data_IF_477745450760
#
_entry.id   IF_477745450760
#
_cell.length_a   1.000
_cell.length_b   1.000
_cell.length_c   1.000
_cell.angle_alpha   90.00
_cell.angle_beta   90.00
_cell.angle_gamma   90.00
#
_symmetry.space_group_name_H-M   'P 1'
#
loop_
_entity.id
_entity.type
_entity.pdbx_description
1 polymer ?
#
# COMPACT_ATOMS: atom_id res chain seq x y z
N UNK A 1 -3.87 4.17 -24.59
CA UNK A 1 -2.61 4.55 -23.23
C UNK A 1 -3.41 3.60 -22.50
N UNK A 2 -2.99 2.63 -22.21
CA UNK A 2 -2.91 2.00 -21.34
C UNK A 2 -3.26 2.13 -19.69
N UNK A 3 -4.54 1.96 -18.84
CA UNK A 3 -4.36 2.15 -17.60
C UNK A 3 -3.10 1.23 -16.84
N UNK A 4 -2.50 1.95 -16.23
CA UNK A 4 -1.89 1.18 -15.59
C UNK A 4 -2.30 0.98 -13.88
N UNK A 5 -2.43 -0.36 -13.53
CA UNK A 5 -2.74 -0.57 -12.21
C UNK A 5 -2.19 -0.61 -11.37
N UNK A 6 -2.75 -1.04 -9.89
CA UNK A 6 -2.55 -0.89 -8.81
C UNK A 6 -2.80 -2.17 -7.93
N UNK A 7 -1.96 -2.88 -7.85
CA UNK A 7 -1.91 -4.95 -7.31
C UNK A 7 -1.66 -4.63 -5.43
N UNK A 8 -2.39 -5.08 -5.34
CA UNK A 8 -2.59 -5.26 -3.34
C UNK A 8 -2.71 -6.90 -3.74
N UNK A 9 -1.94 -7.68 -2.64
CA UNK A 9 -2.13 -9.11 -2.45
C UNK A 9 -2.16 -9.07 -0.86
N UNK A 10 -2.90 -10.12 -0.46
CA UNK A 10 -2.95 -10.12 1.09
C UNK A 10 -2.07 -10.90 1.70
N UNK A 11 -1.39 -10.79 2.48
CA UNK A 11 -0.08 -11.72 3.19
C UNK A 11 -0.74 -11.95 5.19
N UNK A 12 0.08 -12.75 5.10
CA UNK A 12 0.28 -13.39 6.65
C UNK A 12 1.54 -13.58 6.62
N UNK A 13 1.83 -13.89 7.79
CA UNK A 13 3.63 -13.94 8.53
C UNK A 13 3.49 -14.87 9.64
N UNK A 14 3.97 -15.61 9.52
CA UNK A 14 3.71 -16.80 11.10
C UNK A 14 4.97 -17.39 11.71
N UNK A 15 6.04 -15.58 11.41
CA UNK A 15 7.07 -15.24 12.19
C UNK A 15 8.65 -16.10 11.45
N UNK A 16 8.42 -17.03 10.42
CA UNK A 16 9.35 -17.53 9.57
C UNK A 16 9.05 -17.16 7.91
N UNK A 17 7.92 -17.47 7.87
CA UNK A 17 7.38 -17.25 6.11
C UNK A 17 6.16 -16.67 5.62
N UNK A 18 5.99 -15.93 4.65
CA UNK A 18 4.93 -15.28 4.45
C UNK A 18 4.36 -15.88 3.28
N UNK A 19 2.83 -16.39 4.07
CA UNK A 19 1.46 -16.74 3.23
C UNK A 19 1.14 -16.18 2.39
N UNK A 20 1.32 -16.26 1.20
CA UNK A 20 0.73 -15.21 -0.30
C UNK A 20 -0.56 -15.46 0.19
N UNK A 21 -1.91 -14.82 -0.03
CA UNK A 21 -3.50 -14.78 -0.74
C UNK A 21 -4.02 -14.38 -1.39
N UNK A 22 -5.03 -13.81 -2.24
CA UNK A 22 -5.75 -13.09 -2.73
C UNK A 22 -5.10 -12.24 -3.27
N UNK A 23 -4.90 -11.94 -4.30
CA UNK A 23 -4.11 -10.37 -5.01
C UNK A 23 -5.19 -9.89 -6.33
N UNK A 24 -5.52 -8.97 -5.97
CA UNK A 24 -6.52 -8.00 -6.63
C UNK A 24 -5.43 -6.90 -7.28
N UNK A 25 -6.28 -6.61 -8.43
CA UNK A 25 -6.11 -5.02 -8.94
C UNK A 25 -7.23 -4.92 -8.60
N UNK A 26 -6.98 -3.36 -9.03
CA UNK A 26 -7.73 -2.17 -8.26
C UNK A 26 -9.06 -1.51 -8.97
N UNK A 27 -8.38 -1.67 -10.77
CA UNK A 27 -9.51 -1.26 -11.60
C UNK A 27 -9.74 -2.32 -12.46
N UNK A 28 -9.60 -3.62 -12.18
CA UNK A 28 -10.29 -4.51 -12.83
C UNK A 28 -11.21 -5.12 -12.30
N UNK A 29 -10.97 -5.69 -10.82
CA UNK A 29 -11.80 -6.36 -9.90
C UNK A 29 -12.77 -5.41 -9.49
N UNK A 30 -12.62 -4.28 -8.78
CA UNK A 30 -13.68 -3.21 -7.86
C UNK A 30 -13.44 -2.19 -8.54
N UNK A 31 -13.17 -1.62 -9.79
CA UNK A 31 -13.53 -0.45 -11.02
C UNK A 31 -13.03 0.81 -9.87
N UNK A 32 -11.76 0.55 -8.99
CA UNK A 32 -11.61 2.17 -8.32
C UNK A 32 -10.33 2.62 -8.72
N UNK A 33 -9.68 3.27 -9.62
CA UNK A 33 -8.77 3.79 -9.53
C UNK A 33 -7.86 4.65 -8.63
N UNK A 34 -6.86 4.15 -8.46
CA UNK A 34 -5.75 4.73 -7.53
C UNK A 34 -5.15 6.05 -8.36
N UNK A 35 -5.03 7.00 -7.93
CA UNK A 35 -5.37 8.28 -8.23
C UNK A 35 -3.01 8.67 -8.08
N UNK A 36 -2.96 8.04 -6.76
CA UNK A 36 -1.58 8.26 -6.54
C UNK A 36 -0.65 7.50 -5.31
N UNK A 37 -0.13 6.58 -5.30
CA UNK A 37 0.60 6.02 -4.25
C UNK A 37 1.89 6.70 -3.88
N UNK A 38 1.82 7.58 -3.17
CA UNK A 38 3.34 8.52 -2.87
C UNK A 38 4.06 7.91 -2.01
N UNK A 39 4.94 6.74 -2.53
CA UNK A 39 5.78 5.59 -1.69
C UNK A 39 7.16 6.91 -1.57
N UNK A 40 7.55 6.33 -0.14
CA UNK A 40 8.89 7.48 -0.11
C UNK A 40 10.15 6.57 -0.38
N UNK A 41 10.86 6.58 -1.22
CA UNK A 41 12.39 6.41 -1.31
C UNK A 41 12.82 6.65 -0.27
N UNK A 42 13.75 5.74 0.23
CA UNK A 42 14.45 6.13 1.74
C UNK A 42 13.77 7.10 2.37
N UNK A 43 12.78 6.58 3.12
CA UNK A 43 12.15 7.51 4.38
C UNK A 43 13.37 8.09 5.45
N UNK A 44 12.56 8.54 6.70
CA UNK A 44 13.18 9.01 7.82
C UNK A 44 14.28 8.10 8.44
N UNK A 45 15.40 8.06 8.66
CA UNK A 45 16.38 7.47 9.41
C UNK A 45 15.97 7.36 10.64
N UNK A 46 15.51 6.04 11.65
CA UNK A 46 15.62 6.35 12.91
C UNK A 46 16.89 6.79 13.54
N UNK A 47 16.67 7.62 14.54
CA UNK A 47 17.43 7.74 15.50
C UNK A 47 18.89 7.02 15.90
N UNK A 48 19.54 7.80 15.46
CA UNK A 48 20.95 6.81 15.67
C UNK A 48 21.14 6.91 17.48
N UNK A 49 22.18 5.83 18.16
CA UNK A 49 22.09 5.75 19.30
C UNK A 49 23.42 7.33 19.35
N UNK A 50 23.54 8.36 20.34
CA UNK A 50 24.19 9.02 20.65
C UNK A 50 25.00 9.07 21.92
N UNK A 51 26.23 9.77 22.49
CA UNK A 51 26.42 10.15 23.54
C UNK A 51 26.68 11.77 23.26
N UNK A 52 26.71 12.06 23.99
CA UNK A 52 26.99 13.71 24.69
C UNK A 52 27.53 14.08 25.37
N UNK A 53 29.14 14.71 25.52
CA UNK A 53 29.52 14.84 27.03
C UNK A 53 30.36 16.55 26.90
N UNK A 54 30.07 17.16 28.42
CA UNK A 54 29.98 18.23 28.44
C UNK A 54 31.49 18.77 28.42
N UNK A 55 31.92 19.84 26.93
CA UNK A 55 32.89 20.30 26.74
C UNK A 55 33.80 19.48 25.77
N UNK A 56 33.43 18.73 25.27
CA UNK A 56 33.88 18.26 24.12
C UNK A 56 33.01 18.69 22.80
N UNK A 57 33.37 19.35 21.72
CA UNK A 57 33.14 19.31 20.04
C UNK A 57 32.38 18.40 19.90
N UNK A 58 30.76 18.72 19.49
CA UNK A 58 30.35 17.94 18.73
C UNK A 58 29.74 16.41 19.67
N UNK A 59 29.04 15.47 19.25
CA UNK A 59 28.63 14.52 19.81
C UNK A 59 28.98 12.67 19.03
N UNK A 60 29.06 12.09 20.41
CA UNK A 60 29.43 10.41 19.77
C UNK A 60 28.25 10.52 19.11
N UNK A 61 28.56 9.28 17.83
CA UNK A 61 27.27 8.99 17.34
C UNK A 61 27.53 7.68 16.73
N UNK A 62 26.81 5.99 16.75
CA UNK A 62 27.11 5.33 16.67
C UNK A 62 26.87 4.86 15.10
N UNK A 63 27.44 5.32 13.94
CA UNK A 63 27.15 5.23 12.64
C UNK A 63 26.86 3.65 11.65
N UNK A 64 25.91 3.02 11.75
CA UNK A 64 26.19 1.24 10.89
C UNK A 64 26.57 1.66 9.64
N UNK A 65 26.63 0.67 9.08
CA UNK A 65 27.16 0.50 7.59
C UNK A 65 26.18 0.55 6.58
N UNK A 66 24.76 0.43 7.58
CA UNK A 66 23.02 0.95 6.95
C UNK A 66 22.62 1.36 7.58
N UNK A 67 22.04 2.74 7.21
CA UNK A 67 20.85 3.55 8.13
C UNK A 67 20.00 2.71 8.14
N UNK A 68 19.52 2.55 9.38
CA UNK A 68 17.71 1.82 9.75
C UNK A 68 17.04 2.96 9.36
N UNK A 69 15.72 2.75 9.00
CA UNK A 69 14.84 3.68 8.59
C UNK A 69 13.57 3.49 9.33
N UNK A 70 13.08 4.27 9.81
CA UNK A 70 11.75 4.41 10.65
C UNK A 70 10.23 3.82 9.64
N UNK A 71 9.07 3.37 9.90
CA UNK A 71 8.22 3.31 9.51
C UNK A 71 7.16 5.03 8.81
N UNK A 72 6.66 4.26 7.91
CA UNK A 72 6.39 5.60 7.33
C UNK A 72 4.73 5.15 7.28
N UNK A 73 3.86 6.50 7.03
CA UNK A 73 3.21 6.58 6.81
C UNK A 73 2.22 7.75 5.57
N UNK A 74 1.31 6.91 4.69
CA UNK A 74 1.03 7.69 3.47
C UNK A 74 -0.55 7.36 3.17
N UNK A 75 -1.43 8.82 2.68
CA UNK A 75 -2.33 8.94 2.22
C UNK A 75 -2.68 8.91 0.44
N UNK A 76 -3.83 7.83 0.64
CA UNK A 76 -4.04 7.22 -0.70
C UNK A 76 -5.16 7.71 -1.39
N UNK A 77 -5.32 8.13 -2.15
CA UNK A 77 -6.77 8.70 -2.72
C UNK A 77 -7.19 7.55 -3.75
N UNK A 78 -8.57 7.19 -3.71
CA UNK A 78 -9.11 6.20 -4.54
C UNK A 78 -10.39 6.74 -5.26
N UNK A 79 -10.46 6.47 -6.46
CA UNK A 79 -11.53 6.91 -7.52
C UNK A 79 -12.38 5.59 -7.81
N UNK A 80 -13.54 5.14 -7.00
CA UNK A 80 -14.28 4.77 -7.30
C UNK A 80 -15.33 5.36 -9.06
N UNK A 81 -15.92 4.39 -9.90
CA UNK A 81 -16.41 5.04 -10.96
C UNK A 81 -17.19 4.31 -11.49
N UNK A 82 -18.76 3.94 -11.84
CA UNK A 82 -19.43 3.23 -11.79
C UNK A 82 -21.08 3.21 -11.54
N UNK A 83 -21.73 2.69 -11.93
CA UNK A 83 -23.03 2.80 -11.36
C UNK A 83 -23.59 2.56 -10.01
N UNK A 84 -24.74 3.09 -9.35
CA UNK A 84 -24.92 3.11 -7.91
C UNK A 84 -25.14 2.05 -7.50
N UNK A 85 -25.63 1.15 -8.14
CA UNK A 85 -26.72 0.17 -7.19
C UNK A 85 -25.24 -1.29 -7.25
N UNK A 86 -24.35 -0.92 -7.71
CA UNK A 86 -23.01 -1.94 -7.21
C UNK A 86 -21.86 -1.08 -6.37
N UNK A 87 -21.57 0.23 -6.47
CA UNK A 87 -20.83 0.84 -5.98
C UNK A 87 -20.69 0.73 -4.40
N UNK A 88 -21.94 0.99 -3.99
CA UNK A 88 -21.72 0.46 -2.42
C UNK A 88 -20.81 -0.59 -1.78
N UNK A 89 -21.40 -1.52 -2.92
CA UNK A 89 -20.88 -3.19 -2.55
C UNK A 89 -19.57 -3.56 -2.53
N UNK A 90 -18.75 -2.93 -4.23
CA UNK A 90 -17.54 -3.01 -4.40
C UNK A 90 -16.79 -2.04 -3.42
N UNK A 91 -17.31 -0.86 -3.23
CA UNK A 91 -16.33 -0.44 -2.04
C UNK A 91 -15.99 -0.58 -1.06
N UNK A 92 -17.38 -1.39 -0.55
CA UNK A 92 -17.49 -2.16 0.84
C UNK A 92 -16.45 -3.63 0.99
N UNK A 93 -16.73 -4.04 -0.22
CA UNK A 93 -15.67 -5.17 -0.47
C UNK A 93 -14.06 -4.93 -0.57
N UNK A 94 -14.01 -3.88 -1.55
CA UNK A 94 -12.58 -3.28 -1.40
C UNK A 94 -12.17 -2.87 0.03
N UNK A 95 -12.86 -2.59 0.87
CA UNK A 95 -12.05 -2.05 2.14
C UNK A 95 -11.88 -2.98 2.91
N UNK A 96 -13.05 -4.33 2.92
CA UNK A 96 -13.05 -5.60 3.44
C UNK A 96 -12.22 -6.20 3.24
N UNK A 97 -11.36 -5.63 2.05
CA UNK A 97 -10.29 -6.90 1.56
C UNK A 97 -8.84 -6.15 2.18
N UNK A 98 -8.56 -4.72 2.03
CA UNK A 98 -7.79 -3.86 2.51
C UNK A 98 -7.60 -4.42 4.33
N UNK A 99 -8.78 -4.51 4.63
CA UNK A 99 -8.78 -4.79 6.44
C UNK A 99 -8.65 -6.34 6.51
N UNK A 100 -8.28 -7.45 5.07
CA UNK A 100 -8.26 -8.85 5.91
C UNK A 100 -9.50 -9.26 6.65
N UNK A 101 -11.18 -8.69 5.87
CA UNK A 101 -12.01 -9.00 6.61
C UNK A 101 -12.97 -9.23 5.42
N UNK A 102 -12.39 -10.11 4.32
CA UNK A 102 -12.92 -10.38 2.96
C UNK A 102 -13.49 -11.91 3.53
N UNK A 103 -14.14 -12.46 2.30
CA UNK A 103 -13.89 -13.89 2.42
C UNK A 103 -13.18 -14.60 1.94
N UNK A 104 -12.58 -15.59 2.72
CA UNK A 104 -11.14 -16.48 1.61
C UNK A 104 -9.87 -15.43 2.76
N UNK A 105 -9.58 -14.22 3.59
CA UNK A 105 -8.69 -13.38 3.97
C UNK A 105 -7.77 -14.37 4.52
N UNK A 106 -6.52 -14.41 4.40
CA UNK A 106 -5.82 -14.83 5.14
C UNK A 106 -4.66 -13.82 6.00
N UNK A 107 -4.88 -12.45 6.24
CA UNK A 107 -4.86 -11.65 7.02
C UNK A 107 -4.75 -10.34 6.57
N UNK A 108 -4.67 -9.30 7.34
CA UNK A 108 -4.66 -7.89 6.77
C UNK A 108 -3.22 -7.12 6.61
N UNK A 109 -2.35 -7.86 6.44
CA UNK A 109 -0.84 -7.33 5.84
C UNK A 109 -0.71 -7.43 4.60
N UNK A 110 -0.63 -6.72 3.86
CA UNK A 110 -0.45 -5.92 2.44
C UNK A 110 0.76 -6.28 1.66
N UNK A 111 1.04 -6.26 0.72
CA UNK A 111 1.92 -6.13 -0.25
C UNK A 111 1.39 -5.31 -1.57
N UNK A 112 2.34 -4.36 -1.86
CA UNK A 112 1.16 -3.40 -3.10
C UNK A 112 2.49 -2.90 -3.81
N UNK A 113 1.75 -3.10 -5.46
CA UNK A 113 2.97 -2.88 -6.08
C UNK A 113 2.21 -1.87 -7.18
N UNK A 114 2.57 -0.75 -7.71
CA UNK A 114 1.96 0.22 -8.64
C UNK A 114 2.89 0.16 -9.65
N UNK A 115 2.12 0.06 -10.66
CA UNK A 115 2.83 0.02 -12.11
C UNK A 115 3.15 1.22 -12.54
N UNK A 116 2.38 1.88 -12.39
CA UNK A 116 2.78 3.67 -12.70
C UNK A 116 4.01 4.19 -12.23
N UNK A 117 4.36 4.29 -10.89
CA UNK A 117 5.92 4.52 -9.99
C UNK A 117 6.65 3.29 -10.66
N UNK A 118 5.68 2.30 -10.62
CA UNK A 118 6.85 1.06 -10.50
C UNK A 118 7.81 -0.02 -9.25
N UNK A 119 7.08 1.42 -8.29
CA UNK A 119 7.30 0.61 -6.87
C UNK A 119 6.36 -0.14 -6.15
N UNK A 120 6.92 -0.89 -5.27
CA UNK A 120 6.07 -1.32 -4.49
C UNK A 120 7.10 -2.03 -3.40
N UNK A 121 5.66 -2.01 -1.82
CA UNK A 121 6.42 -2.20 -0.64
C UNK A 121 5.72 -3.43 0.00
N UNK A 122 6.34 -4.33 1.21
CA UNK A 122 5.52 -5.21 1.19
C UNK A 122 5.32 -5.28 3.33
N UNK A 123 4.61 -5.62 4.28
CA UNK A 123 4.25 -5.21 5.16
C UNK A 123 3.50 -3.88 5.48
N UNK A 124 2.43 -3.78 4.82
CA UNK A 124 1.50 -2.33 4.81
C UNK A 124 0.69 -2.87 5.16
N UNK A 125 -0.02 -1.87 6.22
CA UNK A 125 -1.46 -2.27 6.71
C UNK A 125 -2.26 -0.96 6.72
N UNK A 126 -3.73 -0.94 6.36
CA UNK A 126 -4.58 -0.13 7.03
C UNK A 126 -4.47 0.45 8.21
N UNK A 127 -4.24 1.84 8.42
CA UNK A 127 -4.74 2.53 9.91
C UNK A 127 -5.58 3.17 10.08
N UNK A 128 -6.86 4.06 8.96
CA UNK A 128 -7.88 4.39 8.97
C UNK A 128 -8.13 4.39 7.66
N UNK A 129 -9.71 5.27 7.42
CA UNK A 129 -9.48 5.53 5.97
C UNK A 129 -11.11 6.48 6.70
N UNK A 130 -10.85 7.69 5.88
CA UNK A 130 -11.49 8.91 5.45
C UNK A 130 -12.22 8.87 4.47
N UNK A 131 -13.70 8.90 4.68
CA UNK A 131 -14.81 8.57 3.98
C UNK A 131 -15.58 10.08 3.41
N UNK A 132 -14.68 11.22 3.16
CA UNK A 132 -15.35 12.43 2.07
C UNK A 132 -15.76 11.49 0.91
N UNK A 133 -17.18 11.65 1.26
CA UNK A 133 -18.25 11.11 0.02
C UNK A 133 -18.08 12.47 -0.75
N UNK A 134 -17.66 12.76 -1.96
CA UNK A 134 -17.65 13.53 -3.33
C UNK A 134 -18.52 12.94 -4.23
N UNK A 135 -19.47 12.82 -4.43
CA UNK A 135 -20.46 12.75 -5.23
C UNK A 135 -20.51 14.02 -6.46
N UNK A 136 -19.25 14.01 -7.55
CA UNK A 136 -19.51 15.36 -8.28
C UNK A 136 -20.62 14.75 -9.54
N UNK A 137 -21.38 16.19 -9.78
CA UNK A 137 -22.81 15.78 -10.62
C UNK A 137 -22.26 16.23 -12.36
N UNK A 138 -22.92 15.73 -13.50
CA UNK A 138 -22.86 15.86 -14.89
C UNK A 138 -21.80 15.72 -15.63
N UNK A 139 -21.72 14.47 -15.94
CA UNK A 139 -21.74 14.02 -17.28
C UNK A 139 -21.64 12.33 -17.44
N UNK A 140 -22.79 12.05 -18.12
CA UNK A 140 -22.89 10.59 -18.32
C UNK A 140 -23.18 9.72 -17.21
N UNK A 141 -24.64 8.91 -17.07
CA UNK A 141 -25.21 8.07 -15.76
C UNK A 141 -24.12 7.40 -15.36
N UNK A 142 -22.91 7.29 -15.03
CA UNK A 142 -22.00 7.09 -14.04
C UNK A 142 -21.42 7.97 -13.14
N UNK A 143 -21.80 7.46 -11.68
CA UNK A 143 -21.00 8.29 -10.22
C UNK A 143 -19.78 8.18 -10.08
N UNK A 144 -18.91 8.89 -10.12
CA UNK A 144 -17.88 9.01 -9.07
C UNK A 144 -18.07 9.58 -7.45
N UNK A 145 -16.98 8.21 -6.84
CA UNK A 145 -17.11 7.96 -5.98
C UNK A 145 -15.21 8.67 -4.95
N UNK A 146 -14.80 9.63 -4.40
CA UNK A 146 -13.72 10.08 -3.84
C UNK A 146 -13.86 8.75 -2.21
N UNK A 147 -12.17 8.58 -2.06
CA UNK A 147 -12.26 8.43 -0.67
C UNK A 147 -10.77 8.59 -0.49
N UNK A 148 -10.07 8.67 0.87
CA UNK A 148 -8.78 8.50 1.03
C UNK A 148 -8.34 7.16 1.92
N UNK A 149 -7.14 6.78 1.80
CA UNK A 149 -7.12 5.78 2.85
C UNK A 149 -5.79 5.62 3.23
N UNK A 150 -5.19 5.79 4.81
CA UNK A 150 -4.00 5.73 5.46
C UNK A 150 -3.66 4.39 5.94
N UNK A 151 -2.61 4.34 5.08
CA UNK A 151 -1.59 3.15 5.14
C UNK A 151 -0.27 3.49 5.92
N UNK A 152 -0.25 2.52 6.40
CA UNK A 152 1.38 2.49 6.91
C UNK A 152 1.93 1.40 6.64
N UNK A 153 3.26 1.89 6.23
CA UNK A 153 4.38 0.81 5.72
C UNK A 153 5.29 0.36 7.05
N UNK A 154 5.30 -0.96 6.86
CA UNK A 154 6.50 -1.41 8.34
C UNK A 154 7.75 -1.53 7.80
N UNK A 155 7.87 -2.18 6.71
CA UNK A 155 8.99 -2.46 5.67
C UNK A 155 9.07 -0.90 4.67
N UNK A 156 10.21 -0.24 5.03
CA UNK A 156 10.37 0.84 3.56
C UNK A 156 10.85 0.72 2.72
N UNK A 157 11.95 -0.58 2.75
CA UNK A 157 12.97 -1.10 2.49
C UNK A 157 13.18 -2.12 1.20
N UNK A 158 12.18 -3.29 1.34
CA UNK A 158 11.88 -4.21 0.71
C UNK A 158 11.24 -4.06 -0.66
N UNK A 159 11.68 -4.25 -1.89
CA UNK A 159 11.02 -3.97 -2.75
C UNK A 159 10.16 -5.36 -3.35
N UNK A 160 8.90 -5.15 -3.74
CA UNK A 160 7.87 -5.74 -4.43
C UNK A 160 7.85 -5.72 -5.69
N UNK A 161 8.67 -6.56 -6.32
CA UNK A 161 8.39 -6.85 -7.75
C UNK A 161 6.99 -7.88 -8.41
N UNK A 162 6.70 -7.77 -9.38
CA UNK A 162 5.59 -7.89 -10.19
C UNK A 162 5.78 -9.88 -11.00
N UNK A 163 5.71 -10.52 -10.52
CA UNK A 163 5.50 -11.93 -10.85
C UNK A 163 4.21 -11.92 -12.37
N UNK A 164 5.23 -12.19 -13.48
CA UNK A 164 4.89 -12.31 -14.76
C UNK A 164 4.46 -13.73 -15.32
N UNK A 165 3.16 -13.81 -15.50
CA UNK A 165 3.14 -15.12 -16.82
C UNK A 165 2.01 -14.53 -17.73
N UNK A 166 2.81 -14.70 -19.20
CA UNK A 166 2.24 -14.23 -20.46
C UNK A 166 1.57 -12.76 -20.34
N UNK A 167 2.44 -11.96 -20.00
CA UNK A 167 2.02 -10.63 -20.16
C UNK A 167 0.54 -10.30 -19.26
N UNK A 168 0.51 -10.97 -18.43
CA UNK A 168 -0.51 -11.00 -17.18
C UNK A 168 0.28 -10.87 -15.67
N UNK A 169 0.38 -9.95 -14.88
CA UNK A 169 0.86 -9.82 -13.35
C UNK A 169 -0.29 -11.26 -12.77
N UNK A 170 0.64 -12.43 -11.95
CA UNK A 170 -0.30 -13.21 -11.07
C UNK A 170 0.18 -12.87 -10.24
N UNK A 171 1.67 -12.55 -9.42
CA UNK A 171 1.62 -12.71 -8.21
C UNK A 171 2.34 -11.31 -7.75
N UNK A 172 3.09 -11.08 -6.38
CA UNK A 172 4.03 -10.12 -5.95
C UNK A 172 5.07 -10.85 -5.51
N UNK A 173 6.50 -10.44 -5.57
CA UNK A 173 7.25 -10.93 -5.26
C UNK A 173 7.95 -10.15 -4.37
N UNK A 174 9.01 -10.81 -3.14
CA UNK A 174 9.62 -9.70 -2.51
C UNK A 174 10.85 -10.45 -1.39
N UNK A 175 11.63 -10.63 -1.61
CA UNK A 175 12.86 -11.13 -0.31
C UNK A 175 12.15 -11.81 0.29
N UNK A 176 12.18 -12.60 1.21
CA UNK A 176 11.79 -13.23 2.75
C UNK A 176 12.74 -13.34 3.96
N UNK A 177 12.34 -13.00 4.89
CA UNK A 177 13.77 -12.57 6.02
C UNK A 177 14.29 -13.47 6.48
#
# INVERSE_FOLDING_TARGET
MSIKGTYIQQLKFDGKTYEKGSMIETVRDFNILCYNFPFKILPEAKELPTRDWPGNDGRDVYIPTKIPMAHYEMEVEFIYKGEDDSMREKINNFIKFLYGRNEGAIGARLAIFDEYTGIGRKDVHVQSINDELFYDVDYDDEKCFKFKVKFVVEDPSTEVTPSVVSDVIVGLNFAEP
#
